data_IF_636438632575
#
_entry.id   IF_636438632575
#
_cell.length_a   1.000
_cell.length_b   1.000
_cell.length_c   1.000
_cell.angle_alpha   90.00
_cell.angle_beta   90.00
_cell.angle_gamma   90.00
#
_symmetry.space_group_name_H-M   'P 1'
#
loop_
_entity.id
_entity.type
_entity.pdbx_description
1 polymer ?
#
# COMPACT_ATOMS: atom_id res chain seq x y z
N UNK A 1 13.66 -15.09 7.01
CA UNK A 1 13.14 -15.57 7.06
C UNK A 1 12.97 -16.26 5.22
N UNK A 2 12.75 -17.30 4.91
CA UNK A 2 12.79 -17.82 3.54
C UNK A 2 11.65 -17.31 2.92
N UNK A 3 11.59 -16.41 1.76
CA UNK A 3 10.41 -16.61 1.17
C UNK A 3 10.00 -17.36 0.16
N UNK A 4 8.35 -18.53 0.94
CA UNK A 4 8.42 -19.51 0.18
C UNK A 4 6.84 -18.94 -0.68
N UNK A 5 6.80 -18.89 -1.84
CA UNK A 5 6.61 -18.37 -3.19
C UNK A 5 5.83 -19.84 -4.09
N UNK A 6 3.89 -19.16 -4.13
CA UNK A 6 3.04 -20.62 -4.40
C UNK A 6 2.63 -19.63 -5.77
N UNK A 7 3.12 -20.17 -6.85
CA UNK A 7 1.73 -19.52 -8.27
C UNK A 7 0.82 -20.85 -8.55
N UNK A 8 -0.15 -20.44 -8.45
CA UNK A 8 -1.38 -21.00 -9.31
C UNK A 8 -1.98 -20.04 -10.60
N UNK A 9 -2.28 -21.13 -11.13
CA UNK A 9 -2.17 -20.71 -12.70
C UNK A 9 -4.31 -20.83 -12.20
N UNK A 10 -4.67 -20.27 -13.00
CA UNK A 10 -5.96 -20.12 -12.65
C UNK A 10 -6.59 -19.54 -14.42
N UNK A 11 -7.79 -20.41 -14.37
CA UNK A 11 -8.67 -20.04 -16.09
C UNK A 11 -9.07 -18.85 -16.26
N UNK A 12 -8.67 -18.48 -17.66
CA UNK A 12 -8.83 -16.45 -17.69
C UNK A 12 -9.95 -15.58 -17.29
N UNK A 13 -11.26 -16.25 -17.45
CA UNK A 13 -12.30 -16.00 -16.49
C UNK A 13 -12.50 -15.51 -15.65
N UNK A 14 -11.72 -16.73 -14.91
CA UNK A 14 -11.43 -16.09 -12.98
C UNK A 14 -10.70 -14.83 -13.22
N UNK A 15 -9.28 -14.79 -13.88
CA UNK A 15 -8.35 -13.54 -13.23
C UNK A 15 -9.31 -12.20 -14.25
N UNK A 16 -10.06 -12.37 -15.43
CA UNK A 16 -10.82 -11.37 -15.44
C UNK A 16 -11.67 -10.85 -14.49
N UNK A 17 -12.70 -11.39 -13.81
CA UNK A 17 -13.74 -11.54 -12.47
C UNK A 17 -12.73 -10.65 -11.64
N UNK A 18 -11.38 -11.55 -11.19
CA UNK A 18 -10.85 -10.75 -9.98
C UNK A 18 -10.08 -9.06 -10.18
N UNK A 19 -9.63 -9.14 -11.37
CA UNK A 19 -9.35 -8.21 -12.00
C UNK A 19 -10.11 -7.07 -11.92
N UNK A 20 -11.64 -7.43 -12.25
CA UNK A 20 -12.52 -6.62 -12.41
C UNK A 20 -13.09 -5.79 -10.61
N UNK A 21 -12.83 -7.04 -10.23
CA UNK A 21 -13.59 -7.01 -8.56
C UNK A 21 -11.75 -5.94 -8.00
N UNK A 22 -10.91 -5.99 -8.22
CA UNK A 22 -9.91 -5.12 -7.48
C UNK A 22 -10.31 -4.09 -8.32
N UNK A 23 -10.41 -3.78 -9.16
CA UNK A 23 -10.97 -2.26 -9.34
C UNK A 23 -11.99 -1.63 -9.32
N UNK A 24 -13.16 -2.92 -9.21
CA UNK A 24 -14.28 -2.20 -8.37
C UNK A 24 -13.71 -1.23 -6.49
N UNK A 25 -13.33 -2.22 -5.99
CA UNK A 25 -12.43 -1.74 -4.51
C UNK A 25 -11.13 -1.49 -4.43
N UNK A 26 -10.38 -0.86 -5.62
CA UNK A 26 -9.57 0.44 -5.53
C UNK A 26 -8.01 -0.45 -4.72
N UNK A 27 -8.24 -1.65 -5.34
CA UNK A 27 -6.83 -2.42 -4.87
C UNK A 27 -5.93 -2.95 -6.12
N UNK A 28 -4.99 -3.26 -5.56
CA UNK A 28 -4.21 -5.00 -6.37
C UNK A 28 -4.55 -5.45 -6.20
N UNK A 29 -5.01 -6.03 -7.67
CA UNK A 29 -5.28 -7.79 -7.31
C UNK A 29 -4.33 -8.40 -6.65
N UNK A 30 -3.44 -8.35 -6.61
CA UNK A 30 -2.53 -8.97 -5.34
C UNK A 30 -2.74 -9.05 -4.40
N UNK A 31 -2.95 -7.66 -3.52
CA UNK A 31 -3.93 -7.29 -2.46
C UNK A 31 -4.99 -8.01 -2.04
N UNK A 32 -5.87 -7.91 -3.24
CA UNK A 32 -7.50 -8.98 -3.17
C UNK A 32 -7.00 -10.13 -3.15
N UNK A 33 -6.08 -10.75 -3.80
CA UNK A 33 -6.41 -12.23 -3.05
C UNK A 33 -5.13 -12.52 -1.91
N UNK A 34 -4.45 -12.15 -1.07
CA UNK A 34 -4.24 -12.17 0.00
C UNK A 34 -5.08 -11.99 0.81
N UNK A 35 -6.03 -10.84 0.99
CA UNK A 35 -7.00 -10.00 1.65
C UNK A 35 -8.08 -11.42 1.74
N UNK A 36 -8.32 -11.88 0.79
CA UNK A 36 -9.25 -13.17 0.43
C UNK A 36 -8.64 -14.35 0.87
N UNK A 37 -7.52 -14.43 0.67
CA UNK A 37 -6.74 -15.73 1.54
C UNK A 37 -6.64 -15.97 3.18
N UNK A 38 -6.41 -14.50 3.77
CA UNK A 38 -6.30 -14.58 4.58
C UNK A 38 -7.75 -14.32 5.73
N UNK A 39 -8.68 -13.78 4.59
CA UNK A 39 -10.31 -14.14 5.47
C UNK A 39 -11.01 -15.22 5.32
N UNK A 40 -10.31 -16.00 4.37
CA UNK A 40 -10.93 -17.20 4.08
C UNK A 40 -10.72 -18.35 4.80
N UNK A 41 -9.20 -18.43 5.90
CA UNK A 41 -8.72 -19.43 6.42
C UNK A 41 -8.99 -18.29 7.84
N UNK A 42 -9.29 -17.49 8.58
CA UNK A 42 -9.63 -16.82 9.65
C UNK A 42 -7.98 -16.76 9.87
N UNK A 43 -6.79 -16.18 9.01
CA UNK A 43 -6.08 -15.61 9.23
C UNK A 43 -5.93 -14.53 9.92
N UNK A 44 -5.83 -14.02 11.43
CA UNK A 44 -5.81 -12.69 12.26
C UNK A 44 -4.82 -12.70 13.22
N UNK A 45 -3.83 -13.90 13.60
CA UNK A 45 -2.56 -13.03 13.84
C UNK A 45 -2.05 -11.96 13.57
N UNK A 46 -2.27 -10.86 14.75
CA UNK A 46 -1.33 -9.83 13.94
C UNK A 46 -0.15 -9.55 13.87
N UNK A 47 0.79 -10.62 14.19
CA UNK A 47 2.74 -10.72 13.77
C UNK A 47 2.71 -11.45 11.88
N UNK A 48 1.40 -12.14 11.92
CA UNK A 48 1.38 -12.58 10.33
C UNK A 48 0.70 -11.41 9.31
N UNK A 49 -0.58 -10.63 9.85
CA UNK A 49 -0.91 -9.78 9.17
C UNK A 49 0.33 -8.75 9.08
N UNK A 50 0.87 -7.87 10.53
CA UNK A 50 2.03 -7.68 10.05
C UNK A 50 3.22 -7.72 8.83
N UNK A 51 3.53 -8.86 8.94
CA UNK A 51 4.40 -9.61 8.39
C UNK A 51 4.18 -9.32 6.13
N UNK A 52 2.88 -9.66 6.34
CA UNK A 52 2.45 -9.64 4.94
C UNK A 52 2.31 -8.17 4.67
N UNK A 53 1.63 -7.21 5.30
CA UNK A 53 1.82 -5.88 4.85
C UNK A 53 3.03 -4.90 4.69
N UNK A 54 3.80 -5.55 5.62
CA UNK A 54 5.37 -5.13 5.82
C UNK A 54 6.11 -5.34 4.48
N UNK A 55 5.98 -6.95 4.08
CA UNK A 55 6.55 -7.20 2.32
C UNK A 55 5.50 -6.60 1.26
N UNK A 56 4.66 -6.31 1.64
CA UNK A 56 4.36 -5.99 0.42
C UNK A 56 4.14 -4.51 0.07
N UNK A 57 4.71 -3.47 1.13
CA UNK A 57 4.94 -2.45 1.35
C UNK A 57 6.45 -2.57 0.38
N UNK A 58 7.58 -3.36 0.77
CA UNK A 58 8.73 -3.49 0.59
C UNK A 58 8.72 -3.64 -0.92
N UNK A 59 7.60 -4.55 -1.48
CA UNK A 59 8.01 -5.19 -2.94
C UNK A 59 7.38 -3.84 -3.51
N UNK A 60 6.30 -2.83 -3.34
CA UNK A 60 5.94 -2.01 -3.95
C UNK A 60 6.25 -0.58 -4.14
N UNK A 61 7.54 -0.61 -3.03
CA UNK A 61 8.71 0.20 -3.01
C UNK A 61 9.52 -0.66 -4.40
N UNK A 62 9.95 -1.62 -4.31
CA UNK A 62 10.97 -1.74 -5.61
C UNK A 62 10.10 -1.89 -6.59
N UNK A 63 8.93 -2.20 -6.85
CA UNK A 63 8.65 -1.83 -7.92
C UNK A 63 8.11 -0.82 -8.61
N UNK A 64 7.88 0.20 -7.87
CA UNK A 64 7.78 1.74 -7.98
C UNK A 64 8.87 2.24 -8.18
N UNK A 65 9.85 2.10 -8.12
CA UNK A 65 11.51 2.39 -8.17
C UNK A 65 11.56 2.44 -9.64
N UNK A 66 11.19 0.65 -9.73
CA UNK A 66 11.42 0.51 -11.18
C UNK A 66 10.67 0.78 -12.60
N UNK A 67 9.53 1.18 -12.03
CA UNK A 67 8.43 1.83 -13.09
C UNK A 67 9.03 3.58 -13.08
N UNK A 68 9.47 4.14 -11.88
CA UNK A 68 9.79 5.32 -11.93
C UNK A 68 10.89 5.58 -12.77
N UNK A 69 12.18 4.69 -12.98
CA UNK A 69 13.39 4.87 -13.41
C UNK A 69 13.29 4.41 -15.31
N UNK A 70 12.35 3.77 -15.29
CA UNK A 70 11.48 3.50 -16.96
C UNK A 70 10.72 4.99 -17.14
N UNK A 71 10.52 5.85 -16.48
CA UNK A 71 9.65 7.05 -16.56
C UNK A 71 7.60 6.63 -16.59
N UNK A 72 7.55 5.87 -16.22
CA UNK A 72 6.14 5.32 -16.10
C UNK A 72 5.68 6.22 -14.84
N UNK A 73 5.42 6.98 -14.44
CA UNK A 73 4.79 8.00 -14.04
C UNK A 73 3.64 7.51 -13.31
N UNK A 74 2.71 7.41 -13.88
CA UNK A 74 1.19 6.52 -13.47
C UNK A 74 1.53 5.61 -12.61
N UNK A 75 2.04 4.01 -13.15
CA UNK A 75 1.94 3.20 -12.09
C UNK A 75 3.08 3.72 -11.29
N UNK A 76 4.19 4.42 -11.39
CA UNK A 76 4.70 4.71 -10.27
C UNK A 76 3.98 4.88 -9.26
N UNK A 77 2.63 5.66 -9.44
CA UNK A 77 2.28 6.77 -8.57
C UNK A 77 1.28 5.88 -7.84
N UNK A 78 0.88 4.77 -8.53
CA UNK A 78 0.04 3.71 -7.77
C UNK A 78 0.91 2.61 -7.02
N UNK A 79 2.16 2.28 -7.36
CA UNK A 79 3.21 1.76 -6.50
C UNK A 79 3.30 2.14 -4.91
N UNK A 80 3.21 3.27 -4.91
CA UNK A 80 3.86 4.34 -4.12
C UNK A 80 2.94 4.35 -2.82
N UNK A 81 1.99 4.49 -3.37
CA UNK A 81 0.41 4.94 -2.98
C UNK A 81 0.04 3.43 -2.30
N UNK A 82 0.02 2.65 -2.51
CA UNK A 82 0.14 1.08 -2.33
C UNK A 82 0.98 0.63 -1.26
N UNK A 83 2.49 1.04 -1.33
CA UNK A 83 3.75 1.06 -0.56
C UNK A 83 3.21 1.97 0.79
N UNK A 84 2.62 3.21 1.14
CA UNK A 84 2.49 3.89 2.06
C UNK A 84 1.09 3.34 2.83
N UNK A 85 0.21 3.22 1.97
CA UNK A 85 -1.23 2.07 2.49
C UNK A 85 -0.65 1.03 3.12
N UNK A 86 0.32 -0.21 2.61
CA UNK A 86 0.64 -1.57 3.06
C UNK A 86 1.12 -1.13 4.53
N UNK A 87 1.97 -0.02 4.14
CA UNK A 87 3.12 0.23 5.97
C UNK A 87 2.08 0.80 7.12
N UNK A 88 1.29 1.53 6.40
CA UNK A 88 -0.05 2.08 7.70
C UNK A 88 -0.20 0.64 8.11
N UNK A 89 -0.86 -0.06 7.78
CA UNK A 89 -2.04 -0.84 8.05
C UNK A 89 -1.03 -2.04 8.61
N UNK A 90 0.20 -2.12 8.46
CA UNK A 90 1.31 -3.18 9.18
C UNK A 90 1.48 -2.18 10.75
N UNK A 91 1.54 -1.22 10.48
CA UNK A 91 1.99 -0.48 12.09
C UNK A 91 0.04 -0.60 12.97
N UNK A 92 -0.98 -0.77 12.04
CA UNK A 92 -2.32 -0.94 12.58
C UNK A 92 -1.81 -2.55 13.17
N UNK A 93 -1.76 -3.37 11.98
CA UNK A 93 -1.73 -4.69 12.47
C UNK A 93 -0.95 -4.67 13.70
N UNK A 94 0.47 -4.58 14.46
CA UNK A 94 0.83 -4.62 15.72
C UNK A 94 0.01 -3.90 16.38
N UNK A 95 -0.48 -3.64 16.35
CA UNK A 95 -1.45 -2.64 17.83
C UNK A 95 -3.19 -3.82 17.63
N UNK A 96 -2.90 -4.49 16.83
CA UNK A 96 -4.55 -5.28 17.08
C UNK A 96 -5.78 -4.84 16.30
N UNK A 97 -5.43 -3.76 15.24
CA UNK A 97 -6.04 -3.13 14.45
C UNK A 97 -6.13 -3.33 12.58
N UNK A 98 -7.12 -3.80 12.04
CA UNK A 98 -7.41 -4.42 10.71
C UNK A 98 -8.27 -3.26 10.16
N UNK A 99 -6.95 -2.18 8.97
CA UNK A 99 -7.75 -1.15 7.86
C UNK A 99 -8.10 -2.05 6.48
N UNK A 100 -9.29 -1.52 6.13
CA UNK A 100 -9.79 -2.39 5.12
C UNK A 100 -10.36 -0.98 4.32
N UNK A 101 -10.17 0.32 4.66
CA UNK A 101 -10.88 1.30 3.52
C UNK A 101 -9.65 2.41 3.75
N UNK A 102 -10.28 2.97 2.59
CA UNK A 102 -9.53 4.58 2.71
C UNK A 102 -10.15 5.52 4.45
N UNK A 103 -10.98 5.13 4.67
CA UNK A 103 -11.32 5.94 5.91
C UNK A 103 -10.70 5.61 6.88
N UNK A 104 -10.54 4.15 7.24
CA UNK A 104 -10.47 3.72 8.45
C UNK A 104 -8.74 4.40 8.16
N UNK A 105 -8.04 4.21 7.08
CA UNK A 105 -6.46 4.93 6.81
C UNK A 105 -6.38 5.96 7.16
N UNK A 106 -7.14 6.66 6.85
CA UNK A 106 -7.16 8.29 7.60
C UNK A 106 -7.18 8.05 8.58
N UNK A 107 -8.40 7.55 9.60
CA UNK A 107 -8.93 7.61 10.79
C UNK A 107 -7.44 7.39 11.79
N UNK A 108 -7.01 6.18 11.18
CA UNK A 108 -5.97 5.51 11.93
C UNK A 108 -4.89 6.48 11.79
N UNK A 109 -4.45 7.09 11.01
CA UNK A 109 -3.16 8.03 10.55
C UNK A 109 -3.46 9.26 11.39
N UNK A 110 -4.72 9.43 11.48
CA UNK A 110 -5.05 10.98 12.52
C UNK A 110 -4.87 10.94 14.46
N UNK A 111 -5.18 9.30 14.78
CA UNK A 111 -4.98 9.38 15.71
C UNK A 111 -3.04 8.88 16.19
N UNK A 112 -2.50 8.27 15.07
CA UNK A 112 -1.24 8.04 15.26
C UNK A 112 -0.26 9.43 15.18
N UNK A 113 -0.52 10.70 14.63
CA UNK A 113 -0.35 11.55 14.74
C UNK A 113 -0.72 12.32 15.83
N UNK A 114 -1.68 12.44 16.50
CA UNK A 114 -2.28 12.76 17.58
C UNK A 114 -1.25 11.89 18.73
N UNK A 115 -1.06 10.29 18.75
CA UNK A 115 -0.04 9.91 19.82
C UNK A 115 1.30 10.43 19.66
N UNK A 116 1.94 9.98 18.74
CA UNK A 116 2.78 10.56 18.48
C UNK A 116 3.62 12.15 18.57
N UNK A 117 2.55 13.43 17.90
CA UNK A 117 3.19 14.16 18.08
C UNK A 117 3.91 14.48 16.65
N UNK A 118 4.06 13.74 15.73
CA UNK A 118 4.95 13.81 14.62
C UNK A 118 3.73 14.35 13.42
N UNK A 119 3.15 15.76 13.50
CA UNK A 119 2.79 16.56 11.93
C UNK A 119 3.24 16.10 11.03
N UNK A 120 4.27 15.58 10.67
CA UNK A 120 4.92 15.07 9.17
C UNK A 120 4.41 13.98 8.72
N UNK A 121 3.76 13.07 9.82
CA UNK A 121 3.12 11.92 9.20
C UNK A 121 1.82 12.29 8.48
N UNK A 122 1.47 13.25 8.68
CA UNK A 122 0.30 13.96 8.28
C UNK A 122 0.68 14.63 6.56
N UNK A 123 1.78 15.16 6.92
CA UNK A 123 2.17 16.09 5.32
C UNK A 123 2.39 14.83 4.69
N UNK A 124 3.56 13.96 4.62
CA UNK A 124 3.84 13.14 4.15
C UNK A 124 2.79 12.15 3.11
N UNK A 125 1.90 12.00 4.05
CA UNK A 125 0.64 11.09 3.86
C UNK A 125 -0.44 11.80 2.48
N UNK A 126 -0.46 13.17 2.56
CA UNK A 126 -1.37 13.70 1.86
C UNK A 126 -0.20 13.64 0.02
N UNK A 127 1.22 13.42 0.51
CA UNK A 127 1.92 13.16 -0.80
C UNK A 127 1.34 11.88 -1.81
N UNK A 128 1.65 10.90 -0.58
CA UNK A 128 0.82 9.27 -1.01
C UNK A 128 -0.53 9.41 -1.51
N UNK A 129 -1.40 10.10 -1.07
CA UNK A 129 -2.85 10.56 -1.55
C UNK A 129 -2.71 11.51 -2.79
N UNK A 130 -1.83 12.39 -3.42
CA UNK A 130 -1.55 13.32 -4.27
C UNK A 130 -1.08 12.32 -5.36
N UNK A 131 -0.35 10.97 -5.01
CA UNK A 131 0.01 10.36 -5.98
C UNK A 131 -1.01 9.00 -6.41
N UNK A 132 -1.86 9.16 -5.51
CA UNK A 132 -2.96 8.13 -6.03
C UNK A 132 -4.09 8.97 -6.98
N UNK A 133 -4.12 9.88 -6.15
CA UNK A 133 -4.95 10.80 -7.35
C UNK A 133 -4.14 10.70 -8.76
N UNK A 134 -3.04 10.91 -9.18
CA UNK A 134 -2.17 11.14 -10.39
C UNK A 134 -2.26 9.42 -10.78
N UNK A 135 -2.73 8.26 -10.15
CA UNK A 135 -2.55 7.18 -10.86
C UNK A 135 -4.03 7.47 -11.97
N UNK A 136 -5.42 8.04 -11.47
CA UNK A 136 -6.40 7.93 -12.20
C UNK A 136 -5.98 9.46 -13.13
N UNK A 137 -5.51 10.56 -12.86
CA UNK A 137 -5.62 11.75 -13.58
C UNK A 137 -4.41 11.87 -14.42
N UNK A 138 -3.49 11.17 -14.32
CA UNK A 138 -2.46 11.31 -15.22
C UNK A 138 -2.11 13.09 -15.08
N UNK A 139 -1.86 13.87 -14.18
CA UNK A 139 -1.65 15.15 -14.25
C UNK A 139 -0.77 15.64 -13.59
N UNK A 140 0.39 14.87 -12.92
CA UNK A 140 1.60 15.40 -12.28
C UNK A 140 2.51 15.57 -12.92
N UNK A 141 3.46 16.51 -13.83
CA UNK A 141 4.86 16.19 -14.15
C UNK A 141 5.56 15.61 -13.61
N UNK A 142 6.60 14.83 -14.43
CA UNK A 142 7.09 14.60 -13.63
C UNK A 142 8.34 14.32 -12.37
N UNK A 143 8.89 16.15 -12.16
CA UNK A 143 9.13 16.37 -10.93
C UNK A 143 8.39 15.99 -10.05
N UNK A 144 7.17 16.43 -9.56
CA UNK A 144 6.31 16.33 -8.47
C UNK A 144 5.95 15.02 -8.22
N UNK A 145 5.92 13.58 -9.33
CA UNK A 145 6.10 12.74 -9.08
C UNK A 145 7.30 12.52 -8.12
N UNK A 146 8.21 12.53 -8.92
CA UNK A 146 9.46 12.34 -8.26
C UNK A 146 9.68 12.69 -6.85
N UNK A 147 9.39 14.00 -6.40
CA UNK A 147 9.09 14.49 -5.36
C UNK A 147 8.31 13.85 -4.01
N UNK A 148 6.85 13.75 -4.60
CA UNK A 148 6.41 12.96 -3.39
C UNK A 148 6.57 11.07 -3.39
N UNK A 149 7.18 10.88 -4.43
CA UNK A 149 7.82 9.44 -3.94
C UNK A 149 8.32 9.85 -2.88
N UNK A 150 9.54 10.32 -3.18
CA UNK A 150 10.70 10.58 -1.91
C UNK A 150 9.96 11.02 -0.54
N UNK A 151 8.81 11.37 -0.66
CA UNK A 151 8.47 12.11 0.63
C UNK A 151 7.51 10.60 0.89
N UNK A 152 7.07 9.65 0.32
CA UNK A 152 6.46 8.18 0.64
C UNK A 152 7.74 7.98 1.40
N UNK A 153 8.68 7.27 0.47
CA UNK A 153 9.71 6.88 0.98
C UNK A 153 10.35 7.20 2.85
N UNK A 154 9.93 8.48 2.81
CA UNK A 154 10.25 8.99 4.50
C UNK A 154 9.12 8.49 5.07
N UNK A 155 7.65 8.36 4.62
CA UNK A 155 6.85 7.99 5.52
C UNK A 155 6.65 6.72 5.87
N UNK A 156 7.25 5.66 4.66
CA UNK A 156 7.29 4.75 5.33
C UNK A 156 8.71 4.10 6.24
N UNK A 157 9.59 4.50 6.07
CA UNK A 157 10.95 4.85 6.66
C UNK A 157 10.53 5.13 8.76
N UNK A 158 9.75 6.13 8.23
CA UNK A 158 8.93 6.36 9.73
C UNK A 158 8.33 5.70 10.42
N UNK A 159 6.97 5.30 9.89
CA UNK A 159 6.21 4.08 10.36
C UNK A 159 6.92 2.77 10.70
N UNK A 160 7.51 2.56 9.99
CA UNK A 160 8.72 1.10 10.57
C UNK A 160 9.18 1.70 11.66
N UNK A 161 9.42 2.75 12.25
CA UNK A 161 10.49 3.38 13.69
C UNK A 161 9.58 3.27 14.98
N UNK A 162 7.96 2.78 14.41
CA UNK A 162 7.24 2.70 15.11
C UNK A 162 6.85 1.19 15.64
#
# INVERSE_FOLDING_TARGET
MELMSVTIELPSKVVECLVKKSRELDVSLENLAIEAILSHFEIDDPEVIWEVHTKLSEKYLTEGEELLRRGNYVQSSEKFWGAASQALKAVAAKRGERLRSHRELHGFLAKLVEETGDTELRRLWQSAGMLHQNFYENWLPPSMVKGNVEDVKTFVKKLRAL
#
